data_IF_405567651028
#
_entry.id   IF_405567651028
#
_cell.length_a   1.000
_cell.length_b   1.000
_cell.length_c   1.000
_cell.angle_alpha   90.00
_cell.angle_beta   90.00
_cell.angle_gamma   90.00
#
_symmetry.space_group_name_H-M   'P 1'
#
loop_
_entity.id
_entity.type
_entity.pdbx_description
1 polymer ?
#
# COMPACT_ATOMS: atom_id res chain seq x y z
N UNK A 1 -24.13 -48.59 -15.24
CA UNK A 1 -23.39 -46.70 -16.11
C UNK A 1 -24.20 -45.57 -15.88
N UNK A 2 -25.31 -45.62 -14.42
CA UNK A 2 -26.31 -44.26 -14.33
C UNK A 2 -25.09 -43.35 -13.20
N UNK A 3 -24.26 -44.64 -12.52
CA UNK A 3 -23.35 -43.62 -11.59
C UNK A 3 -22.29 -42.90 -12.35
N UNK A 4 -21.52 -43.51 -13.15
CA UNK A 4 -20.75 -42.70 -14.09
C UNK A 4 -20.95 -41.36 -14.12
N UNK A 5 -21.93 -41.32 -15.30
CA UNK A 5 -22.88 -40.18 -15.85
C UNK A 5 -22.96 -39.13 -14.44
N UNK A 6 -23.18 -39.45 -12.92
CA UNK A 6 -23.54 -38.76 -12.35
C UNK A 6 -22.26 -38.10 -11.51
N UNK A 7 -21.13 -39.06 -11.61
CA UNK A 7 -20.02 -38.44 -11.56
C UNK A 7 -19.11 -37.16 -12.37
N UNK A 8 -19.27 -37.85 -13.72
CA UNK A 8 -18.62 -36.51 -14.41
C UNK A 8 -19.65 -35.41 -14.79
N UNK A 9 -20.98 -35.48 -14.08
CA UNK A 9 -21.17 -34.03 -14.33
C UNK A 9 -21.40 -33.02 -12.70
N UNK A 10 -21.03 -34.09 -11.71
CA UNK A 10 -20.79 -33.34 -10.44
C UNK A 10 -18.95 -32.79 -10.74
N UNK A 11 -18.41 -33.34 -11.06
CA UNK A 11 -17.06 -32.86 -11.84
C UNK A 11 -17.39 -31.68 -12.29
N UNK A 12 -18.17 -31.47 -13.51
CA UNK A 12 -18.17 -30.28 -14.16
C UNK A 12 -18.98 -29.19 -13.33
N UNK A 13 -19.63 -29.18 -12.63
CA UNK A 13 -20.30 -27.95 -11.74
C UNK A 13 -19.14 -27.83 -10.96
N UNK A 14 -18.58 -28.63 -10.10
CA UNK A 14 -17.30 -27.81 -9.56
C UNK A 14 -16.50 -27.09 -9.79
N UNK A 15 -16.02 -27.41 -10.99
CA UNK A 15 -14.57 -26.95 -12.27
C UNK A 15 -15.82 -25.53 -12.76
N UNK A 16 -16.47 -25.57 -12.97
CA UNK A 16 -17.72 -23.81 -13.28
C UNK A 16 -17.64 -23.37 -12.25
N UNK A 17 -18.01 -23.52 -10.68
CA UNK A 17 -17.83 -22.74 -9.62
C UNK A 17 -17.00 -22.16 -9.61
N UNK A 18 -15.41 -23.13 -9.03
CA UNK A 18 -14.14 -22.91 -9.02
C UNK A 18 -13.83 -21.52 -10.27
N UNK A 19 -14.18 -21.83 -11.40
CA UNK A 19 -13.65 -20.69 -12.44
C UNK A 19 -14.60 -19.56 -12.55
N UNK A 20 -16.15 -19.39 -11.73
CA UNK A 20 -16.92 -18.62 -11.59
C UNK A 20 -16.23 -17.82 -10.39
N UNK A 21 -15.73 -18.38 -9.07
CA UNK A 21 -14.79 -17.50 -7.96
C UNK A 21 -13.58 -17.37 -8.91
N UNK A 22 -12.73 -17.55 -9.50
CA UNK A 22 -11.66 -17.39 -10.12
C UNK A 22 -11.57 -15.74 -10.52
N UNK A 23 -12.83 -15.14 -11.79
CA UNK A 23 -12.99 -14.10 -12.17
C UNK A 23 -13.75 -13.28 -10.92
N UNK A 24 -14.25 -13.98 -9.73
CA UNK A 24 -14.75 -12.99 -8.61
C UNK A 24 -13.67 -12.25 -7.65
N UNK A 25 -12.76 -13.40 -7.89
CA UNK A 25 -11.57 -12.62 -7.08
C UNK A 25 -10.96 -11.37 -7.97
N UNK A 26 -10.88 -11.80 -9.34
CA UNK A 26 -10.06 -10.35 -10.32
C UNK A 26 -11.35 -9.16 -9.68
N UNK A 27 -12.76 -8.88 -9.40
CA UNK A 27 -13.74 -8.23 -9.50
C UNK A 27 -13.05 -7.20 -7.43
N UNK A 28 -12.39 -7.95 -6.81
CA UNK A 28 -12.15 -6.89 -5.53
C UNK A 28 -10.43 -7.20 -5.66
N UNK A 29 -10.09 -6.19 -5.98
CA UNK A 29 -9.13 -4.71 -5.49
C UNK A 29 -8.90 -3.85 -6.55
N UNK A 30 -9.92 -2.81 -7.49
CA UNK A 30 -9.17 -1.59 -7.61
C UNK A 30 -8.80 -0.89 -6.33
N UNK A 31 -7.61 -1.43 -5.74
CA UNK A 31 -7.28 -0.32 -4.74
C UNK A 31 -6.41 0.33 -5.99
N UNK A 32 -7.55 2.04 -5.54
CA UNK A 32 -6.57 3.10 -6.37
C UNK A 32 -4.87 2.95 -5.98
N UNK A 33 -4.03 2.76 -6.83
CA UNK A 33 -2.99 2.72 -6.42
C UNK A 33 -2.25 3.24 -5.37
N UNK A 34 -1.57 3.10 -4.25
CA UNK A 34 -1.45 3.40 -3.49
C UNK A 34 0.57 3.82 -3.52
N UNK A 35 0.39 4.98 -3.77
CA UNK A 35 2.02 5.39 -4.11
C UNK A 35 2.71 5.61 -2.91
N UNK A 36 3.64 4.99 -2.15
CA UNK A 36 4.39 5.37 -1.26
C UNK A 36 5.55 5.71 -1.62
N UNK A 37 6.07 6.92 -0.12
CA UNK A 37 7.42 7.70 -0.67
C UNK A 37 8.10 7.70 0.40
N UNK A 38 8.99 7.17 0.99
CA UNK A 38 9.92 7.08 2.07
C UNK A 38 10.91 8.05 1.84
N UNK A 39 11.08 8.82 2.57
CA UNK A 39 12.93 9.96 2.67
C UNK A 39 13.26 10.20 3.86
N UNK A 40 14.26 10.12 4.36
CA UNK A 40 15.13 10.78 5.61
C UNK A 40 15.28 12.49 5.44
N UNK A 41 14.97 12.75 6.47
CA UNK A 41 15.23 14.12 7.06
C UNK A 41 16.04 14.15 7.93
N UNK A 42 16.74 15.49 8.20
CA UNK A 42 17.65 15.60 9.63
C UNK A 42 16.49 16.26 10.52
N UNK A 43 16.85 16.02 11.92
CA UNK A 43 16.18 16.40 13.55
C UNK A 43 15.04 15.12 13.50
N UNK A 44 14.23 15.11 14.57
CA UNK A 44 13.47 14.23 15.10
C UNK A 44 11.58 14.47 14.77
N UNK A 45 11.04 14.24 14.66
CA UNK A 45 9.68 13.99 14.98
C UNK A 45 8.99 15.17 15.68
N UNK A 46 9.13 14.81 16.91
CA UNK A 46 8.39 15.93 17.76
C UNK A 46 6.84 15.86 17.68
N UNK A 47 6.51 16.93 17.99
CA UNK A 47 5.01 17.36 17.97
C UNK A 47 4.20 17.41 16.50
N UNK A 48 5.10 18.32 15.59
CA UNK A 48 4.62 18.45 13.80
C UNK A 48 4.92 17.75 13.27
N UNK A 49 5.97 16.16 13.70
CA UNK A 49 6.77 15.93 12.80
C UNK A 49 5.79 15.24 11.69
N UNK A 50 5.07 14.95 11.40
CA UNK A 50 4.14 14.37 10.19
C UNK A 50 3.85 16.04 8.92
N UNK A 51 3.64 17.31 9.77
CA UNK A 51 3.20 18.73 8.93
C UNK A 51 4.75 18.87 8.07
N UNK A 52 5.70 18.68 9.21
CA UNK A 52 7.03 19.12 8.71
C UNK A 52 7.82 18.29 7.57
N UNK A 53 7.18 16.88 7.57
CA UNK A 53 7.68 15.77 6.59
C UNK A 53 6.96 16.19 5.51
N UNK A 54 5.53 16.41 5.09
CA UNK A 54 4.68 17.12 4.25
C UNK A 54 5.46 18.13 3.41
N UNK A 55 5.83 19.68 4.45
CA UNK A 55 6.61 20.48 3.62
C UNK A 55 8.04 20.10 2.97
N UNK A 56 8.80 19.38 3.77
CA UNK A 56 10.26 19.09 3.10
C UNK A 56 10.05 17.90 2.09
N UNK A 57 8.69 17.08 2.16
CA UNK A 57 8.29 16.36 0.72
C UNK A 57 8.23 17.16 -0.75
N UNK A 58 7.78 18.38 -0.22
CA UNK A 58 7.06 19.31 -1.18
C UNK A 58 8.04 20.10 -1.61
N UNK A 59 9.10 20.47 -0.77
CA UNK A 59 9.79 20.95 -1.53
C UNK A 59 11.43 20.28 -2.13
N UNK A 60 11.45 19.16 -1.90
CA UNK A 60 12.05 17.95 -2.70
C UNK A 60 11.49 17.28 -4.03
N UNK A 61 10.44 18.48 -4.22
CA UNK A 61 9.71 18.11 -5.76
C UNK A 61 9.25 16.54 -5.37
N UNK A 62 8.57 15.99 -4.27
CA UNK A 62 7.61 14.54 -4.53
C UNK A 62 6.11 15.69 -5.29
N UNK A 63 5.35 14.73 -5.80
CA UNK A 63 4.42 15.20 -6.64
C UNK A 63 3.65 15.97 -5.83
N UNK A 64 2.69 17.01 -6.03
CA UNK A 64 1.99 18.17 -5.97
C UNK A 64 0.81 17.10 -5.67
N UNK A 65 0.27 16.02 -4.67
CA UNK A 65 -0.30 15.55 -4.45
C UNK A 65 -1.40 16.17 -3.52
N UNK A 66 -2.25 16.56 -3.34
CA UNK A 66 -3.44 17.19 -3.29
C UNK A 66 -4.01 16.39 -1.84
N UNK A 67 -3.58 14.79 -1.54
CA UNK A 67 -3.92 14.19 -0.79
C UNK A 67 -2.50 13.09 -0.55
N UNK A 68 -1.75 14.14 0.12
CA UNK A 68 -0.21 13.41 0.51
C UNK A 68 -0.74 13.42 2.09
N UNK A 69 -0.79 12.06 2.38
CA UNK A 69 -0.62 11.55 4.00
C UNK A 69 1.05 11.31 4.15
N UNK A 70 1.41 12.52 5.18
CA UNK A 70 2.89 11.60 5.46
C UNK A 70 2.71 11.31 7.27
N UNK A 71 3.37 10.30 7.81
CA UNK A 71 3.69 9.73 8.76
C UNK A 71 5.58 9.95 9.02
N UNK A 72 5.29 9.96 10.34
CA UNK A 72 6.90 10.80 11.11
C UNK A 72 7.03 9.48 11.96
N UNK A 73 8.51 9.08 11.78
CA UNK A 73 9.41 7.99 12.75
C UNK A 73 10.68 8.50 12.94
N UNK A 74 11.05 8.72 14.54
CA UNK A 74 12.28 9.14 14.90
C UNK A 74 13.42 8.13 14.18
N UNK A 75 14.08 8.09 13.67
CA UNK A 75 15.10 7.08 13.26
C UNK A 75 15.85 6.61 14.47
N UNK A 76 16.18 5.48 14.40
CA UNK A 76 17.03 4.94 15.60
C UNK A 76 18.42 5.59 15.72
N UNK A 77 19.00 5.33 14.90
CA UNK A 77 20.38 5.29 14.84
C UNK A 77 20.83 6.99 14.32
N UNK A 78 21.93 7.11 15.31
CA UNK A 78 21.96 9.06 15.24
C UNK A 78 23.21 8.90 13.80
N UNK A 79 23.42 8.97 12.91
CA UNK A 79 24.50 9.32 11.60
C UNK A 79 25.25 10.35 11.74
N UNK A 80 26.17 10.34 12.43
CA UNK A 80 27.11 11.09 12.29
C UNK A 80 26.81 12.70 13.54
N UNK A 81 26.48 11.87 14.82
CA UNK A 81 25.96 12.52 15.82
C UNK A 81 24.99 13.61 15.52
N UNK A 82 24.38 13.08 14.59
CA UNK A 82 22.46 13.99 14.41
C UNK A 82 21.89 13.21 13.79
N UNK A 83 20.34 13.41 14.48
CA UNK A 83 18.93 12.91 14.87
C UNK A 83 18.57 13.06 13.26
N UNK A 84 17.90 11.70 12.87
CA UNK A 84 17.00 12.33 11.79
C UNK A 84 15.90 11.34 11.81
N UNK A 85 14.75 12.05 11.18
CA UNK A 85 13.26 11.02 11.12
C UNK A 85 13.49 10.40 9.40
N UNK A 86 12.29 9.30 9.81
CA UNK A 86 12.05 8.87 8.46
C UNK A 86 10.61 9.73 8.13
N UNK A 87 10.06 10.08 6.90
CA UNK A 87 9.05 10.56 6.28
C UNK A 87 8.33 9.43 5.52
N UNK A 88 7.19 8.74 5.94
CA UNK A 88 6.58 7.67 5.25
C UNK A 88 5.33 8.67 4.68
N UNK A 89 5.00 8.87 3.34
CA UNK A 89 4.02 9.94 3.00
C UNK A 89 3.56 8.40 1.67
N UNK A 90 1.91 8.62 1.36
CA UNK A 90 1.03 7.69 0.76
C UNK A 90 0.18 8.98 -0.08
N UNK A 91 -0.22 8.35 -1.33
CA UNK A 91 -0.96 8.99 -1.70
C UNK A 91 -1.85 7.94 -2.75
N UNK A 92 -3.01 8.54 -3.26
CA UNK A 92 -3.67 7.65 -4.75
C UNK A 92 -3.04 8.41 -5.72
N UNK A 93 -2.33 7.15 -6.44
CA UNK A 93 -2.06 7.18 -7.67
C UNK A 93 -2.86 6.07 -8.20
#
# INVERSE_FOLDING_TARGET
MKSTTLFMVSCVSILLVLNHIKEAEAVHVQRRAVCEFNRQFPGKCGNEGSNLCLQDMETKGAPNQKNLRCDCFDHPSIILGRPKRICKCRNHC
#
